data_IF_984311341288
#
_entry.id   IF_984311341288
#
_cell.length_a   1.000
_cell.length_b   1.000
_cell.length_c   1.000
_cell.angle_alpha   90.00
_cell.angle_beta   90.00
_cell.angle_gamma   90.00
#
_symmetry.space_group_name_H-M   'P 1'
#
loop_
_entity.id
_entity.type
_entity.pdbx_description
1 polymer ?
#
# COMPACT_ATOMS: atom_id res chain seq x y z
N UNK A 1 -0.93 14.81 20.77
CA UNK A 1 -2.06 15.20 20.09
C UNK A 1 -2.38 13.17 19.36
N UNK A 2 -4.11 13.03 19.97
CA UNK A 2 -4.66 11.99 19.45
C UNK A 2 -4.72 11.67 17.76
N UNK A 3 -4.40 10.61 17.20
CA UNK A 3 -4.44 10.29 15.96
C UNK A 3 -5.63 10.92 15.42
N UNK A 4 -5.50 11.51 13.87
CA UNK A 4 -6.92 11.20 12.99
C UNK A 4 -7.68 10.07 12.63
N UNK A 5 -9.30 10.00 12.96
CA UNK A 5 -9.54 9.02 12.58
C UNK A 5 -10.54 9.04 11.14
N UNK A 6 -10.92 8.64 10.42
CA UNK A 6 -11.73 8.64 9.23
C UNK A 6 -11.97 7.19 8.68
N UNK A 7 -13.21 7.14 7.85
CA UNK A 7 -13.71 5.90 7.19
C UNK A 7 -13.48 6.60 5.92
N UNK A 8 -13.26 7.28 5.04
CA UNK A 8 -12.69 7.93 3.97
C UNK A 8 -11.24 8.81 3.31
N UNK A 9 -10.61 8.06 2.94
CA UNK A 9 -8.76 8.68 2.69
C UNK A 9 -8.46 8.42 1.55
N UNK A 10 -7.84 9.56 1.19
CA UNK A 10 -7.18 9.39 -0.31
C UNK A 10 -5.76 10.09 -0.25
N UNK A 11 -5.15 8.51 -0.05
CA UNK A 11 -3.37 8.87 0.32
C UNK A 11 -2.57 8.68 -0.92
N UNK A 12 -1.18 9.27 -0.84
CA UNK A 12 -0.25 8.87 -1.54
C UNK A 12 1.16 8.84 -0.69
N UNK A 13 1.58 8.04 -0.94
CA UNK A 13 2.82 7.46 0.07
C UNK A 13 4.06 7.74 -1.45
N UNK A 14 4.97 8.44 -1.41
CA UNK A 14 5.89 8.71 -2.49
C UNK A 14 7.28 8.10 -1.31
N UNK A 15 8.15 6.89 -2.27
CA UNK A 15 9.06 6.25 -1.44
C UNK A 15 10.15 5.90 -2.57
N UNK A 16 11.61 5.47 -2.18
CA UNK A 16 12.00 4.43 -3.02
C UNK A 16 13.20 4.06 -1.83
N UNK A 17 13.69 2.73 -2.33
CA UNK A 17 14.72 1.83 -2.16
C UNK A 17 15.96 2.26 -2.77
N UNK A 18 17.55 2.35 -1.78
CA UNK A 18 18.29 2.30 -2.50
C UNK A 18 19.14 1.26 -3.55
N UNK A 19 18.56 0.16 -3.25
CA UNK A 19 18.86 -0.90 -3.75
C UNK A 19 17.45 -1.86 -4.41
N UNK A 20 17.86 -3.18 -5.19
CA UNK A 20 16.25 -3.78 -5.77
C UNK A 20 16.97 -4.83 -4.93
N UNK A 21 16.39 -5.13 -3.68
CA UNK A 21 16.16 -6.22 -2.96
C UNK A 21 16.25 -7.91 -3.69
N UNK A 22 16.89 -8.67 -3.33
CA UNK A 22 17.02 -10.14 -3.69
C UNK A 22 16.01 -10.79 -3.10
N UNK A 23 15.54 -11.97 -3.45
CA UNK A 23 15.24 -13.32 -2.94
C UNK A 23 13.78 -12.79 -2.83
N UNK A 24 12.84 -13.34 -2.29
CA UNK A 24 11.31 -12.30 -1.75
C UNK A 24 10.96 -11.05 -1.80
N UNK A 25 12.21 -10.37 -1.92
CA UNK A 25 12.24 -8.97 -1.11
C UNK A 25 11.48 -8.04 -0.32
N UNK A 26 11.34 -6.88 -0.61
CA UNK A 26 11.10 -5.95 0.96
C UNK A 26 9.81 -5.81 0.13
N UNK A 27 9.39 -5.41 1.47
CA UNK A 27 7.28 -5.42 1.32
C UNK A 27 7.30 -4.02 2.31
N UNK A 28 6.28 -3.04 1.70
CA UNK A 28 6.06 -1.91 2.14
C UNK A 28 4.97 -1.65 1.80
N UNK A 29 4.19 -2.01 3.46
CA UNK A 29 2.36 -1.69 3.71
C UNK A 29 2.02 -0.49 4.34
N UNK A 30 0.53 0.60 2.94
CA UNK A 30 -0.01 1.73 3.92
C UNK A 30 -1.29 0.48 3.92
N UNK A 31 -1.77 0.97 5.37
CA UNK A 31 -3.18 0.84 5.83
C UNK A 31 -3.71 1.64 6.25
N UNK A 32 -5.10 1.55 5.84
CA UNK A 32 -6.30 2.44 5.86
C UNK A 32 -7.28 1.46 7.00
N UNK A 33 -7.68 2.80 7.55
CA UNK A 33 -9.33 2.66 8.23
C UNK A 33 -8.67 1.51 9.85
N UNK A 34 -7.34 1.75 9.99
CA UNK A 34 -7.10 0.63 11.12
C UNK A 34 -7.35 1.01 12.40
N UNK A 35 -8.49 0.38 12.92
CA UNK A 35 -9.06 -0.22 14.26
C UNK A 35 -8.92 -1.53 14.92
N UNK A 36 -9.24 -1.53 16.11
CA UNK A 36 -9.07 -3.39 16.70
C UNK A 36 -9.90 -4.14 16.23
N UNK A 37 -10.30 -4.11 15.29
CA UNK A 37 -10.80 -5.13 14.01
C UNK A 37 -10.09 -5.96 13.23
N UNK A 38 -9.58 -4.29 12.41
CA UNK A 38 -8.25 -4.88 11.48
C UNK A 38 -8.27 -3.56 10.60
N UNK A 39 -7.45 -3.94 9.58
CA UNK A 39 -7.42 -2.58 8.73
C UNK A 39 -7.93 -2.79 7.37
N UNK A 40 -7.53 -2.14 6.11
CA UNK A 40 -7.54 -1.96 4.66
C UNK A 40 -6.12 -1.60 4.33
N UNK A 41 -5.36 -2.39 3.69
CA UNK A 41 -3.99 -2.33 3.21
C UNK A 41 -3.72 -2.81 1.79
N UNK A 42 -2.24 -1.83 0.97
CA UNK A 42 -2.34 -2.19 0.05
C UNK A 42 -0.61 -2.21 0.41
N UNK A 43 -0.11 -3.38 0.07
CA UNK A 43 1.14 -4.19 0.14
C UNK A 43 2.13 -4.15 -1.13
N UNK A 44 3.04 -3.50 -1.21
CA UNK A 44 4.03 -3.01 -2.55
C UNK A 44 5.27 -4.13 -1.78
N UNK A 45 4.92 -5.32 -3.00
CA UNK A 45 6.70 -6.23 -3.06
C UNK A 45 7.42 -5.72 -4.44
N UNK A 46 8.62 -5.45 -3.41
CA UNK A 46 9.54 -5.22 -4.81
C UNK A 46 10.98 -5.96 -4.30
N UNK A 47 11.10 -6.63 -5.60
CA UNK A 47 12.26 -7.82 -5.34
C UNK A 47 12.74 -7.81 -6.90
N UNK A 48 13.89 -8.86 -6.72
CA UNK A 48 14.93 -8.77 -8.06
C UNK A 48 14.05 -10.00 -9.10
N UNK A 49 13.04 -10.49 -8.60
CA UNK A 49 12.54 -11.82 -9.43
C UNK A 49 11.02 -11.06 -9.85
N UNK A 50 10.61 -9.92 -10.77
CA UNK A 50 9.69 -9.66 -11.26
C UNK A 50 9.56 -8.31 -10.90
N UNK A 51 8.79 -7.83 -11.67
CA UNK A 51 8.29 -6.04 -11.34
C UNK A 51 7.14 -6.00 -10.31
N UNK A 52 7.40 -4.76 -9.85
CA UNK A 52 6.93 -4.67 -8.02
C UNK A 52 5.48 -4.85 -8.32
N UNK A 53 4.88 -5.52 -7.65
CA UNK A 53 3.79 -5.58 -7.20
C UNK A 53 2.72 -5.23 -5.83
N UNK A 54 1.75 -4.84 -6.27
CA UNK A 54 0.68 -3.85 -4.81
C UNK A 54 -0.25 -5.25 -5.17
N UNK A 55 -0.72 -5.03 -3.36
CA UNK A 55 -1.53 -6.22 -3.53
C UNK A 55 -2.64 -5.22 -2.66
N UNK A 56 -3.99 -5.29 -2.81
CA UNK A 56 -4.67 -4.89 -1.61
C UNK A 56 -5.97 -5.81 -0.95
N UNK A 57 -5.71 -5.61 0.41
CA UNK A 57 -6.47 -6.63 1.41
C UNK A 57 -7.31 -6.03 2.23
N UNK A 58 -7.92 -6.93 2.75
CA UNK A 58 -8.44 -6.74 4.20
C UNK A 58 -8.16 -7.07 4.94
N UNK A 59 -7.79 -6.59 6.33
CA UNK A 59 -7.47 -7.83 7.19
C UNK A 59 -7.92 -7.83 8.03
N UNK A 60 -8.56 -8.94 9.18
CA UNK A 60 -9.02 -9.43 10.09
C UNK A 60 -8.81 -10.29 11.16
N UNK A 61 -8.81 -9.68 12.21
CA UNK A 61 -8.15 -11.08 13.32
C UNK A 61 -6.73 -11.27 12.80
N UNK A 62 -6.16 -10.34 11.95
CA UNK A 62 -4.57 -11.36 11.61
C UNK A 62 -4.65 -11.93 10.30
N UNK A 63 -5.90 -12.34 9.66
CA UNK A 63 -6.40 -13.03 8.43
C UNK A 63 -6.52 -12.00 7.52
N UNK A 64 -5.99 -12.06 6.32
CA UNK A 64 -5.88 -11.42 5.37
C UNK A 64 -6.33 -12.08 4.09
N UNK A 65 -7.68 -11.29 3.09
CA UNK A 65 -8.06 -11.13 2.24
C UNK A 65 -7.96 -10.84 1.39
N UNK A 66 -7.36 -11.18 0.32
CA UNK A 66 -7.09 -10.05 -1.22
C UNK A 66 -8.44 -9.71 -1.49
N UNK A 67 -8.24 -8.29 -2.25
CA UNK A 67 -8.98 -7.84 -2.73
C UNK A 67 -8.97 -7.52 -4.51
N UNK A 68 -7.47 -7.91 -4.36
CA UNK A 68 -6.74 -7.57 -5.96
C UNK A 68 -5.28 -7.33 -5.86
N UNK A 69 -4.95 -7.55 -6.98
CA UNK A 69 -3.69 -7.25 -6.94
C UNK A 69 -3.25 -6.78 -8.04
N UNK A 70 -1.86 -5.96 -8.84
CA UNK A 70 -1.85 -5.35 -9.73
C UNK A 70 0.23 -5.34 -10.17
N UNK A 71 0.29 -5.48 -10.95
CA UNK A 71 1.89 -5.73 -11.66
C UNK A 71 1.95 -4.66 -12.23
N UNK A 72 3.34 -3.55 -12.12
CA UNK A 72 3.37 -2.71 -12.16
C UNK A 72 4.31 -3.10 -14.01
N UNK A 73 4.39 -2.40 -14.81
CA UNK A 73 4.82 -2.90 -16.33
C UNK A 73 5.96 -2.58 -16.28
N UNK A 74 6.99 -2.11 -15.73
CA UNK A 74 8.01 -2.14 -15.43
C UNK A 74 8.80 -2.54 -14.10
N UNK A 75 10.52 -3.36 -14.49
CA UNK A 75 11.03 -3.56 -13.27
C UNK A 75 11.50 -2.37 -12.37
N UNK A 76 12.01 -2.36 -11.08
CA UNK A 76 12.16 -1.37 -10.23
C UNK A 76 13.66 -0.93 -10.43
N UNK A 77 14.01 -0.05 -10.48
CA UNK A 77 15.40 0.72 -10.37
C UNK A 77 15.71 1.19 -8.89
N UNK A 78 16.84 0.48 -8.71
CA UNK A 78 17.27 1.28 -7.80
C UNK A 78 17.50 2.92 -7.47
N UNK A 79 17.30 3.67 -6.51
CA UNK A 79 17.04 5.04 -6.36
C UNK A 79 15.59 5.47 -7.08
N UNK A 80 14.86 5.10 -7.86
CA UNK A 80 14.03 5.24 -8.42
C UNK A 80 12.91 5.80 -7.43
N UNK A 81 11.83 7.02 -7.61
CA UNK A 81 10.62 7.18 -6.86
C UNK A 81 9.80 6.27 -7.38
N UNK A 82 9.28 5.73 -6.40
CA UNK A 82 7.30 5.13 -6.59
C UNK A 82 6.36 5.87 -5.80
N UNK A 83 5.28 5.68 -6.27
CA UNK A 83 4.15 6.46 -5.56
C UNK A 83 3.17 5.21 -5.52
N UNK A 84 2.52 5.27 -4.31
CA UNK A 84 1.45 4.40 -4.07
C UNK A 84 0.79 5.27 -3.79
N UNK A 85 -0.70 5.11 -4.39
CA UNK A 85 -1.94 6.19 -4.20
C UNK A 85 -3.60 4.87 -3.50
N UNK A 86 -3.93 5.30 -2.55
CA UNK A 86 -4.86 4.36 -2.20
C UNK A 86 -5.99 5.43 -1.48
N UNK A 87 -7.41 4.80 -2.46
CA UNK A 87 -8.27 5.55 -1.88
C UNK A 87 -9.20 4.25 -1.31
N UNK A 88 -9.93 5.04 -0.14
CA UNK A 88 -10.69 4.24 0.31
C UNK A 88 -11.43 5.28 0.88
N UNK A 89 -13.02 4.34 0.30
CA UNK A 89 -14.36 5.34 0.48
C UNK A 89 -15.46 4.33 0.90
N UNK A 90 -16.43 5.03 1.79
CA UNK A 90 -17.81 4.41 2.03
C UNK A 90 -17.77 3.43 3.66
N UNK A 91 -18.55 3.46 3.95
CA UNK A 91 -18.32 2.79 5.21
C UNK A 91 -19.36 1.30 5.16
N UNK A 92 -20.87 1.45 4.67
CA UNK A 92 -21.68 0.81 4.27
C UNK A 92 -21.00 -0.63 3.13
N UNK A 93 -20.54 0.17 1.70
CA UNK A 93 -20.06 -0.42 0.88
C UNK A 93 -18.69 -0.11 0.74
N UNK A 94 -17.37 -0.74 0.66
CA UNK A 94 -16.17 0.07 0.67
C UNK A 94 -15.77 0.10 -0.53
N UNK A 95 -15.55 1.06 -1.07
CA UNK A 95 -14.34 1.19 -2.54
C UNK A 95 -13.01 1.43 -1.98
N UNK A 96 -12.54 1.06 -2.86
CA UNK A 96 -10.65 0.76 -2.55
C UNK A 96 -10.58 1.04 -4.02
N UNK A 97 -9.41 2.12 -4.93
CA UNK A 97 -9.01 2.18 -5.71
C UNK A 97 -7.16 2.29 -5.46
N UNK A 98 -6.30 1.49 -5.94
CA UNK A 98 -4.94 1.77 -6.32
C UNK A 98 -3.92 1.63 -6.80
N UNK A 99 -3.16 2.49 -6.99
CA UNK A 99 -1.93 2.65 -8.16
C UNK A 99 -0.69 2.56 -7.82
N UNK A 100 -0.07 2.22 -8.41
CA UNK A 100 1.30 2.53 -8.18
C UNK A 100 2.12 2.34 -9.49
N UNK A 101 3.08 3.51 -9.65
CA UNK A 101 3.79 3.97 -10.36
C UNK A 101 4.93 4.91 -10.21
N UNK A 102 5.95 4.84 -11.11
CA UNK A 102 7.14 5.13 -11.04
C UNK A 102 7.34 6.61 -12.17
N UNK A 103 8.41 7.60 -11.64
CA UNK A 103 8.29 8.72 -12.44
C UNK A 103 7.11 9.81 -12.14
N UNK A 104 6.95 11.12 -12.52
CA UNK A 104 6.27 12.26 -12.34
C UNK A 104 4.64 12.13 -12.66
N UNK A 105 4.72 11.31 -14.24
CA UNK A 105 3.01 11.15 -14.40
C UNK A 105 2.31 10.02 -13.72
N UNK A 106 1.37 10.99 -13.06
CA UNK A 106 0.31 9.97 -12.60
C UNK A 106 -0.20 9.63 -13.34
N UNK A 107 -0.54 7.64 -13.26
CA UNK A 107 -1.53 7.58 -14.62
C UNK A 107 -2.81 7.80 -14.29
N UNK A 108 -3.60 7.76 -15.68
CA UNK A 108 -5.35 8.05 -15.15
C UNK A 108 -6.14 7.21 -14.87
N UNK A 109 -5.67 5.67 -15.10
CA UNK A 109 -6.67 4.97 -14.88
C UNK A 109 -5.75 3.83 -13.67
N UNK A 110 -6.92 3.66 -12.44
CA UNK A 110 -6.53 2.77 -11.62
C UNK A 110 -6.15 1.45 -11.73
N UNK A 111 -5.35 0.31 -11.24
CA UNK A 111 -4.40 -0.55 -11.13
C UNK A 111 -5.71 -1.79 -10.86
N UNK A 112 -5.64 -0.69 -9.35
CA UNK A 112 -7.08 -2.19 -8.74
C UNK A 112 -8.39 -1.11 -8.27
N UNK A 113 -9.33 -2.04 -8.64
CA UNK A 113 -10.99 -1.15 -7.76
C UNK A 113 -11.67 -2.13 -7.36
N UNK A 114 -11.89 -2.25 -6.63
CA UNK A 114 -12.59 -3.32 -5.66
C UNK A 114 -13.64 -2.62 -4.91
N UNK A 115 -14.80 -3.85 -4.64
CA UNK A 115 -15.66 -3.09 -3.64
C UNK A 115 -15.69 -4.58 -2.77
N UNK A 116 -15.68 -3.68 -1.32
CA UNK A 116 -15.81 -4.67 -0.42
C UNK A 116 -17.64 -4.50 0.63
N UNK A 117 -17.87 -5.32 0.49
CA UNK A 117 -19.22 -5.54 1.31
C UNK A 117 -19.06 -5.98 2.84
N UNK A 118 -18.02 -6.61 3.19
CA UNK A 118 -17.85 -7.23 4.51
C UNK A 118 -17.73 -5.46 5.16
N UNK A 119 -18.86 -5.55 6.33
CA UNK A 119 -19.26 -4.69 7.31
C UNK A 119 -18.04 -4.67 8.49
N UNK A 120 -17.37 -6.08 8.56
CA UNK A 120 -16.33 -5.87 9.85
C UNK A 120 -15.76 -3.94 9.83
N UNK A 121 -14.75 -3.49 9.04
CA UNK A 121 -14.04 -2.09 9.04
C UNK A 121 -14.71 -1.34 8.77
N UNK A 122 -16.17 -1.38 9.18
CA UNK A 122 -17.33 0.23 8.70
C UNK A 122 -16.85 1.41 9.48
N UNK A 123 -16.10 1.39 10.84
CA UNK A 123 -15.71 2.49 11.38
C UNK A 123 -14.25 2.92 11.56
N UNK A 124 -14.65 4.40 11.18
CA UNK A 124 -13.41 5.24 11.41
C UNK A 124 -12.24 4.75 11.91
N UNK A 125 -10.89 4.80 11.39
CA UNK A 125 -9.66 4.16 12.03
C UNK A 125 -8.73 5.37 11.40
N UNK A 126 -7.20 4.69 11.80
CA UNK A 126 -6.23 5.41 11.65
C UNK A 126 -5.70 5.05 10.42
N UNK A 127 -4.95 5.44 10.35
CA UNK A 127 -3.45 5.40 9.14
C UNK A 127 -1.93 4.83 9.64
N UNK A 128 -1.56 4.36 8.69
CA UNK A 128 0.03 3.72 9.25
C UNK A 128 0.63 3.01 8.17
N UNK A 129 2.02 2.92 8.02
CA UNK A 129 2.93 2.62 7.29
C UNK A 129 3.95 1.49 8.04
N UNK A 130 3.84 0.64 7.36
CA UNK A 130 4.67 -0.33 7.96
C UNK A 130 5.70 -0.71 6.60
N UNK A 131 6.88 -2.04 7.20
CA UNK A 131 8.02 -2.08 5.98
C UNK A 131 8.40 -3.42 6.96
N UNK A 132 8.79 -4.68 5.62
CA UNK A 132 9.30 -6.14 5.88
C UNK A 132 10.10 -6.29 5.00
N UNK A 133 10.99 -6.60 5.57
CA UNK A 133 12.57 -7.51 4.43
C UNK A 133 12.05 -8.93 4.90
N UNK A 134 11.87 -9.40 3.89
CA UNK A 134 11.82 -11.24 3.76
C UNK A 134 13.40 -12.05 4.09
N UNK A 135 13.07 -13.20 4.69
CA UNK A 135 13.92 -13.59 5.61
C UNK A 135 15.08 -14.22 4.12
N UNK A 136 14.67 -14.00 2.80
CA UNK A 136 15.83 -14.51 1.43
C UNK A 136 16.10 -13.13 0.96
N UNK A 137 15.89 -11.83 1.25
CA UNK A 137 15.76 -10.82 0.90
C UNK A 137 17.42 -10.25 0.83
N UNK A 138 17.88 -10.04 0.08
CA UNK A 138 19.36 -8.71 0.22
C UNK A 138 19.46 -8.49 -0.54
N UNK A 139 20.64 -7.04 -0.42
CA UNK A 139 21.30 -7.01 0.72
C UNK A 139 21.53 -6.88 1.80
N UNK A 140 21.81 -7.29 3.30
CA UNK A 140 21.45 -7.24 4.56
C UNK A 140 21.19 -5.90 5.03
N UNK A 141 21.69 -4.66 4.01
CA UNK A 141 21.27 -3.26 4.12
C UNK A 141 20.34 -2.85 2.90
N UNK A 142 19.05 -2.90 3.12
CA UNK A 142 18.56 -2.21 2.18
C UNK A 142 17.88 -0.78 2.81
N UNK A 143 18.01 0.65 2.31
CA UNK A 143 17.10 1.55 2.96
C UNK A 143 16.30 1.71 2.29
N UNK A 144 15.32 1.91 2.78
CA UNK A 144 14.03 2.84 2.79
C UNK A 144 13.83 4.20 2.41
N UNK A 145 13.83 4.85 1.96
CA UNK A 145 13.42 6.59 1.84
C UNK A 145 12.17 6.74 1.66
N UNK A 146 11.25 7.32 2.75
CA UNK A 146 10.11 8.03 2.23
C UNK A 146 10.29 9.11 2.32
N UNK A 147 9.36 9.75 1.29
CA UNK A 147 10.15 11.52 1.00
C UNK A 147 9.03 12.41 1.15
N UNK A 148 7.61 11.74 1.24
CA UNK A 148 6.20 12.30 1.33
C UNK A 148 5.50 11.19 1.59
N UNK A 149 4.65 11.85 2.27
CA UNK A 149 3.08 11.38 2.67
C UNK A 149 1.93 11.99 3.19
N UNK A 150 1.17 11.96 2.25
CA UNK A 150 -0.35 12.77 1.81
C UNK A 150 -1.53 12.54 1.90
N UNK A 151 -2.23 12.72 3.22
CA UNK A 151 -3.18 12.19 3.31
C UNK A 151 -4.74 12.82 3.11
N UNK A 152 -5.61 13.10 2.60
CA UNK A 152 -7.04 13.25 2.60
C UNK A 152 -7.80 12.91 3.01
N UNK A 153 -8.59 13.48 3.70
CA UNK A 153 -9.79 13.08 4.09
C UNK A 153 -11.13 13.66 3.30
N UNK A 154 -12.31 13.11 3.56
CA UNK A 154 -13.39 12.95 2.82
C UNK A 154 -14.77 12.36 3.17
#
# INVERSE_FOLDING_TARGET
SDPVKSTSTDAVVDFSLDTVPTGNGAFISYAARTTKAGQYQATVRIGSAGNPVVTVSRVVKGKETSLGSYVMKQPYTAGQPLHLRMVVDGAESTNIQTKLWAGDAEPAEWGIEAVDNDKTLNEAGTVGLTTYMSGSAGPETVTLSVDKVTIKQH
#
